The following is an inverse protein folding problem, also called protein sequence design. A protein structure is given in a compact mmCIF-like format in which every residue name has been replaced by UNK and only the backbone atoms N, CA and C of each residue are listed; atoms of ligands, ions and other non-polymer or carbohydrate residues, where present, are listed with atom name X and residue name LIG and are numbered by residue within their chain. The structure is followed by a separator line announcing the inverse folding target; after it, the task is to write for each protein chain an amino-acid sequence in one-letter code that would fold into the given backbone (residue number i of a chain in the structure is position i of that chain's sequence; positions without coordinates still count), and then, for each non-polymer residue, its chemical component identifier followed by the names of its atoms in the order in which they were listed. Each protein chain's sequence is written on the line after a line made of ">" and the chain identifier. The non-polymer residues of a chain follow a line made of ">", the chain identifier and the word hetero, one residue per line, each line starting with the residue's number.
data_IF_634559365078
#
_entry.id   IF_634559365078
#
_cell.length_a   1.000
_cell.length_b   1.000
_cell.length_c   1.000
_cell.angle_alpha   90.00
_cell.angle_beta   90.00
_cell.angle_gamma   90.00
#
_symmetry.space_group_name_H-M   'P 1'
#
loop_
_entity.id
_entity.type
_entity.pdbx_description
1 polymer ?
#
# COMPACT_ATOMS: atom_id res chain seq x y z
N UNK A 1 -11.23 -18.17 6.49
CA UNK A 1 -10.49 -17.19 7.42
C UNK A 1 -8.80 -17.87 7.51
N UNK A 2 -8.39 -17.72 6.43
CA UNK A 2 -6.69 -18.06 7.31
C UNK A 2 -5.66 -16.41 7.31
N UNK A 3 -5.34 -16.79 8.22
CA UNK A 3 -4.83 -15.81 9.22
C UNK A 3 -3.51 -14.98 8.23
N UNK A 4 -3.74 -14.01 8.08
CA UNK A 4 -2.21 -13.05 8.11
C UNK A 4 -1.15 -13.83 8.62
N UNK A 5 -0.48 -14.39 7.30
CA UNK A 5 0.38 -15.75 7.19
C UNK A 5 1.56 -14.81 7.42
N UNK A 6 2.24 -13.90 8.14
CA UNK A 6 3.55 -13.71 8.31
C UNK A 6 4.22 -14.60 7.88
N UNK A 7 4.54 -14.86 6.66
CA UNK A 7 5.96 -15.55 7.01
C UNK A 7 7.32 -15.52 7.73
N UNK A 8 7.36 -16.79 8.89
CA UNK A 8 8.22 -16.73 9.41
C UNK A 8 9.36 -16.00 9.12
N UNK A 9 9.97 -16.46 7.69
CA UNK A 9 11.44 -16.00 7.33
C UNK A 9 11.24 -15.23 6.53
N UNK A 10 10.50 -13.95 6.41
CA UNK A 10 10.66 -12.86 5.44
C UNK A 10 11.64 -12.03 6.65
N UNK A 11 12.57 -11.34 5.33
CA UNK A 11 14.22 -11.00 6.31
C UNK A 11 13.76 -9.54 7.09
N UNK A 12 12.86 -8.97 6.80
CA UNK A 12 12.50 -7.55 7.30
C UNK A 12 11.38 -7.63 8.17
N UNK A 13 11.31 -7.10 9.55
CA UNK A 13 10.25 -6.62 10.30
C UNK A 13 9.46 -5.24 9.66
N UNK A 14 8.33 -5.53 10.08
CA UNK A 14 7.32 -4.48 8.89
C UNK A 14 6.78 -3.55 10.19
N UNK A 15 6.49 -2.36 9.98
CA UNK A 15 6.12 -1.14 10.50
C UNK A 15 5.98 -0.38 9.45
N UNK A 16 4.57 0.25 9.97
CA UNK A 16 3.68 0.59 9.02
C UNK A 16 3.54 2.60 9.35
N UNK A 17 3.97 2.93 8.64
CA UNK A 17 3.76 4.89 9.05
C UNK A 17 3.51 5.45 8.15
N UNK A 18 3.32 6.65 8.03
CA UNK A 18 2.97 7.66 6.93
C UNK A 18 3.53 8.64 7.23
N UNK A 19 5.15 8.66 7.81
CA UNK A 19 5.89 9.50 7.78
C UNK A 19 6.42 10.04 6.90
N UNK A 20 6.68 9.35 5.81
CA UNK A 20 7.45 9.43 4.42
C UNK A 20 6.54 11.07 3.33
N UNK A 21 4.80 10.32 3.91
CA UNK A 21 4.13 11.03 3.24
C UNK A 21 4.10 12.25 3.87
N UNK A 22 3.72 12.62 5.19
CA UNK A 22 3.86 13.67 6.04
C UNK A 22 5.02 14.77 5.75
N UNK A 23 6.54 14.12 4.99
CA UNK A 23 7.45 14.85 5.10
C UNK A 23 6.89 15.60 3.30
N UNK A 24 6.20 15.39 2.79
CA UNK A 24 5.99 15.37 1.55
C UNK A 24 5.18 16.64 1.56
N UNK A 25 3.94 16.65 3.18
CA UNK A 25 3.01 17.75 3.19
C UNK A 25 3.97 18.72 3.96
N UNK A 26 5.45 18.63 4.86
CA UNK A 26 6.15 19.88 5.58
C UNK A 26 6.65 20.17 4.25
N UNK A 27 7.17 19.56 3.00
CA UNK A 27 7.83 20.40 2.16
C UNK A 27 7.17 21.48 1.24
N UNK A 28 5.44 21.10 0.97
CA UNK A 28 4.66 21.71 0.76
C UNK A 28 4.39 22.96 1.72
N UNK A 29 4.33 22.87 2.67
CA UNK A 29 4.35 24.00 3.62
C UNK A 29 5.29 25.27 3.23
N UNK A 30 6.65 24.78 3.31
CA UNK A 30 7.39 26.25 2.87
C UNK A 30 7.48 26.18 1.64
N UNK A 31 7.49 25.28 0.82
CA UNK A 31 7.67 25.78 -0.67
C UNK A 31 6.17 25.57 -1.74
N UNK A 32 5.00 25.05 -1.22
CA UNK A 32 3.97 24.73 -2.17
C UNK A 32 3.33 26.46 -2.20
N UNK A 33 2.27 26.31 -3.11
CA UNK A 33 1.29 26.95 -3.46
C UNK A 33 0.13 27.34 -2.39
N UNK A 34 -0.81 28.51 -1.94
CA UNK A 34 -1.75 28.59 -1.19
C UNK A 34 -2.84 27.49 -0.87
N UNK A 35 -2.89 26.92 -1.79
CA UNK A 35 -4.20 25.43 -1.91
C UNK A 35 -3.05 24.26 -1.55
N UNK A 36 -1.98 24.10 -1.87
CA UNK A 36 -0.97 22.84 -1.41
C UNK A 36 -0.70 23.46 0.13
N UNK A 37 0.03 24.36 1.08
CA UNK A 37 0.09 25.00 2.39
C UNK A 37 -0.97 24.54 2.98
N UNK A 38 -2.62 24.76 2.30
CA UNK A 38 -3.60 24.76 3.16
C UNK A 38 -4.08 23.35 3.18
N UNK A 39 -3.75 22.50 2.49
CA UNK A 39 -4.47 21.28 2.34
C UNK A 39 -3.41 20.33 3.62
N UNK A 40 -1.36 21.21 3.31
CA UNK A 40 -0.31 20.32 4.07
C UNK A 40 -1.21 20.56 5.52
N UNK A 41 -1.69 21.56 5.63
CA UNK A 41 -2.10 22.71 7.31
C UNK A 41 -2.72 21.21 7.85
N UNK A 42 -3.84 21.28 7.02
CA UNK A 42 -5.37 20.44 7.51
C UNK A 42 -4.63 19.03 8.11
N UNK A 43 -4.12 18.39 6.93
CA UNK A 43 -3.07 16.84 6.71
C UNK A 43 -2.43 16.40 8.12
N UNK A 44 -1.05 18.12 8.09
CA UNK A 44 -0.53 17.54 9.78
C UNK A 44 -0.90 17.94 10.70
N UNK A 45 -2.07 19.18 11.11
CA UNK A 45 -2.95 19.05 11.95
C UNK A 45 -3.30 17.76 12.44
N UNK A 46 -4.67 17.28 11.60
CA UNK A 46 -4.75 16.09 11.69
C UNK A 46 -4.32 14.87 12.49
N UNK A 47 -3.05 14.90 11.25
CA UNK A 47 -1.40 13.61 12.25
C UNK A 47 -1.03 13.74 13.33
N UNK A 48 -1.34 15.14 14.04
CA UNK A 48 -0.64 15.30 15.36
C UNK A 48 -1.60 14.50 16.59
N UNK A 49 -2.91 14.67 16.23
CA UNK A 49 -3.88 13.99 17.41
C UNK A 49 -3.62 12.65 17.13
N UNK A 50 -2.94 11.67 15.93
CA UNK A 50 -2.43 10.57 15.64
C UNK A 50 -1.20 10.12 15.46
N UNK A 51 -0.25 10.44 16.75
CA UNK A 51 1.21 10.16 16.85
C UNK A 51 1.45 8.61 16.19
N UNK A 52 0.74 7.66 16.62
CA UNK A 52 1.14 6.03 15.96
C UNK A 52 1.29 6.07 14.66
N UNK A 53 0.32 7.20 13.72
CA UNK A 53 0.52 7.23 12.43
C UNK A 53 1.28 7.52 11.55
N UNK A 54 2.56 8.31 12.55
CA UNK A 54 3.92 8.83 12.26
C UNK A 54 4.57 8.68 12.43
N UNK A 55 4.71 7.91 13.67
CA UNK A 55 5.69 6.97 14.38
C UNK A 55 6.14 5.43 13.95
N UNK A 56 4.68 4.85 14.02
CA UNK A 56 5.04 3.45 13.70
C UNK A 56 4.29 2.50 14.01
N UNK A 57 3.45 1.48 13.34
CA UNK A 57 2.49 0.40 13.98
C UNK A 57 2.77 -0.94 13.54
N UNK A 58 2.99 -1.61 14.08
CA UNK A 58 3.95 -3.01 14.05
C UNK A 58 2.73 -3.99 13.68
N UNK A 59 1.87 -4.37 14.66
CA UNK A 59 -0.07 -4.97 14.50
C UNK A 59 -0.20 -4.17 13.42
N UNK A 60 -0.60 -5.14 12.38
CA UNK A 60 -1.81 -4.60 11.43
C UNK A 60 -2.90 -4.81 11.59
N UNK A 61 -3.61 -5.32 12.59
CA UNK A 61 -4.78 -5.57 12.99
C UNK A 61 -4.90 -3.97 13.17
N UNK A 62 -4.17 -3.32 14.11
CA UNK A 62 -4.35 -1.99 14.87
C UNK A 62 -4.71 -1.08 14.06
N UNK A 63 -4.11 -0.93 12.78
CA UNK A 63 -4.64 -0.16 11.43
C UNK A 63 -6.53 0.02 11.38
N UNK A 64 -6.74 -1.38 11.78
CA UNK A 64 -8.34 -0.89 11.14
C UNK A 64 -9.36 -0.41 12.23
N UNK A 65 -8.92 -0.08 13.62
CA UNK A 65 -8.77 1.39 14.51
C UNK A 65 -8.76 2.43 13.88
N UNK A 66 -7.64 2.73 12.59
CA UNK A 66 -7.50 4.34 12.59
C UNK A 66 -8.23 4.31 10.74
N UNK A 67 -9.01 3.77 9.97
CA UNK A 67 -9.46 3.35 9.19
C UNK A 67 -9.98 5.30 8.26
N UNK A 68 -10.84 5.52 9.04
CA UNK A 68 -11.34 7.17 9.09
C UNK A 68 -9.99 8.22 8.76
N UNK A 69 -9.10 8.01 9.71
CA UNK A 69 -7.69 8.57 9.62
C UNK A 69 -6.86 8.21 8.58
N UNK A 70 -6.87 6.95 8.49
CA UNK A 70 -5.91 6.55 7.02
C UNK A 70 -6.57 7.24 5.95
N UNK A 71 -8.03 7.05 5.75
CA UNK A 71 -8.82 7.38 4.49
C UNK A 71 -8.36 9.04 4.52
N UNK A 72 -8.57 9.81 5.26
CA UNK A 72 -8.18 11.39 5.25
C UNK A 72 -7.04 11.23 5.05
N UNK A 73 -5.85 11.03 5.68
CA UNK A 73 -4.51 11.06 4.89
C UNK A 73 -4.07 10.62 3.43
N UNK A 74 -5.03 9.61 3.30
CA UNK A 74 -4.73 9.36 1.83
C UNK A 74 -5.46 10.29 0.82
N UNK A 75 -6.00 10.99 0.97
CA UNK A 75 -7.36 11.56 0.28
C UNK A 75 -6.83 11.97 -1.01
N UNK A 76 -5.55 12.34 -0.89
CA UNK A 76 -4.58 13.45 -1.91
C UNK A 76 -4.29 11.99 -2.89
N UNK A 77 -4.01 10.81 -2.55
CA UNK A 77 -3.60 9.49 -3.30
C UNK A 77 -4.80 9.06 -3.90
N UNK A 78 -5.78 9.12 -2.96
CA UNK A 78 -7.08 8.49 -3.50
C UNK A 78 -8.11 9.62 -4.06
N UNK A 79 -8.01 10.50 -4.58
CA UNK A 79 -8.47 11.65 -5.23
C UNK A 79 -10.21 10.73 -5.65
N UNK A 80 -11.32 11.73 -4.97
CA UNK A 80 -12.21 11.43 -5.40
C UNK A 80 -12.81 10.84 -6.89
N UNK A 81 -12.46 12.39 -7.58
CA UNK A 81 -12.76 12.05 -8.97
C UNK A 81 -11.93 11.32 -9.80
N UNK A 82 -11.22 10.19 -9.42
CA UNK A 82 -10.23 9.18 -9.82
C UNK A 82 -10.49 7.71 -9.37
N UNK A 83 -11.66 8.01 -8.28
CA UNK A 83 -12.33 6.28 -7.26
C UNK A 83 -13.07 5.62 -8.58
N UNK A 84 -13.73 6.07 -9.44
CA UNK A 84 -14.48 4.98 -10.62
C UNK A 84 -13.12 4.80 -11.72
N UNK A 85 -12.23 5.74 -12.03
CA UNK A 85 -11.29 5.39 -13.40
C UNK A 85 -10.00 4.33 -12.81
N UNK A 86 -9.44 4.84 -11.81
CA UNK A 86 -8.17 4.04 -11.47
C UNK A 86 -8.48 3.01 -10.66
N UNK A 87 -7.58 1.49 -11.13
CA UNK A 87 -7.15 0.42 -9.99
C UNK A 87 -6.37 0.57 -8.91
N UNK A 88 -6.63 1.17 -7.90
CA UNK A 88 -5.70 1.17 -7.22
C UNK A 88 -5.43 0.99 -5.53
N UNK A 89 -4.72 0.08 -4.75
CA UNK A 89 -4.79 0.09 -3.32
C UNK A 89 -3.32 0.79 -2.75
N UNK A 90 -3.26 0.92 -1.43
CA UNK A 90 -2.12 0.86 -0.67
C UNK A 90 -2.18 -0.22 0.40
N UNK A 91 -1.17 -1.09 0.24
CA UNK A 91 -0.56 -2.06 0.71
C UNK A 91 0.64 -2.41 1.42
N UNK A 92 0.61 -3.17 1.57
CA UNK A 92 2.28 -4.10 2.60
C UNK A 92 2.71 -4.36 1.32
N UNK A 93 4.24 -4.12 0.92
CA UNK A 93 4.52 -5.25 -0.18
C UNK A 93 4.75 -6.93 0.55
N UNK A 94 4.41 -7.68 -0.62
CA UNK A 94 4.11 -9.29 -0.76
C UNK A 94 3.01 -9.77 0.26
N UNK A 95 2.01 -9.09 0.59
CA UNK A 95 1.28 -9.08 1.96
C UNK A 95 -0.24 -9.18 1.60
N UNK A 96 -0.98 -9.44 1.36
CA UNK A 96 -2.66 -9.04 1.05
C UNK A 96 -3.17 -8.05 1.66
N UNK A 97 -3.11 -7.57 2.63
CA UNK A 97 -3.37 -6.89 3.72
C UNK A 97 -3.63 -5.18 2.58
N UNK A 98 -4.71 -4.95 2.08
CA UNK A 98 -5.13 -3.27 1.99
C UNK A 98 -5.56 -2.72 3.00
N UNK A 99 -4.99 -1.40 3.06
CA UNK A 99 -5.61 -0.48 4.19
C UNK A 99 -6.60 0.77 3.81
N UNK A 100 -6.33 0.77 2.09
CA UNK A 100 -7.00 1.81 1.39
C UNK A 100 -6.88 1.44 -0.08
N UNK A 101 -8.26 1.38 -0.79
CA UNK A 101 -8.70 1.64 -2.18
C UNK A 101 -9.36 1.97 -3.00
N UNK A 102 -9.07 2.34 -4.13
CA UNK A 102 -10.65 2.80 -5.21
C UNK A 102 -11.54 1.90 -4.81
N UNK A 103 -12.40 2.78 -5.03
CA UNK A 103 -13.84 2.34 -5.88
C UNK A 103 -13.75 1.16 -6.90
N UNK A 104 -13.10 1.20 -8.21
CA UNK A 104 -13.00 0.26 -9.00
C UNK A 104 -12.41 -0.87 -8.56
N UNK A 105 -11.63 -0.59 -8.00
CA UNK A 105 -10.87 -1.93 -7.01
C UNK A 105 -12.08 -2.79 -6.34
N UNK A 106 -12.67 -1.71 -5.22
CA UNK A 106 -13.52 -2.55 -4.54
C UNK A 106 -14.80 -3.26 -5.58
N UNK A 107 -15.44 -2.19 -6.07
CA UNK A 107 -16.35 -2.99 -7.25
C UNK A 107 -15.55 -4.52 -7.88
N UNK A 108 -14.66 -4.59 -8.62
CA UNK A 108 -13.99 -5.43 -9.49
C UNK A 108 -13.82 -6.93 -8.39
N UNK A 109 -13.19 -6.77 -6.72
CA UNK A 109 -13.55 -7.51 -5.75
C UNK A 109 -14.97 -8.03 -5.68
N UNK A 110 -15.77 -7.29 -5.56
CA UNK A 110 -17.04 -7.42 -5.14
C UNK A 110 -17.36 -8.64 -5.95
N UNK A 111 -18.03 -8.44 -7.21
CA UNK A 111 -17.68 -9.46 -8.86
C UNK A 111 -17.21 -10.57 -8.57
N UNK A 112 -15.70 -10.41 -8.01
CA UNK A 112 -14.97 -12.03 -8.24
C UNK A 112 -15.95 -12.54 -6.96
N UNK A 113 -16.79 -12.28 -5.86
CA UNK A 113 -17.04 -12.85 -5.17
C UNK A 113 -16.28 -12.99 -3.43
N UNK A 114 -16.94 -13.18 -2.40
CA UNK A 114 -16.77 -13.76 -1.32
C UNK A 114 -15.93 -14.79 -0.76
N UNK A 115 -15.57 -15.51 -1.71
CA UNK A 115 -14.38 -16.95 -1.86
C UNK A 115 -13.22 -16.34 -2.24
N UNK A 116 -13.31 -15.18 -3.13
CA UNK A 116 -12.29 -14.80 -4.29
C UNK A 116 -11.15 -14.56 -3.14
N UNK A 117 -9.47 -14.83 -3.29
CA UNK A 117 -8.05 -14.39 -2.13
C UNK A 117 -7.29 -14.03 -3.49
N UNK A 118 -7.04 -12.60 -3.00
CA UNK A 118 -5.84 -11.72 -3.91
C UNK A 118 -4.69 -12.64 -3.52
N UNK A 119 -4.55 -13.18 -4.69
CA UNK A 119 -3.04 -14.16 -4.95
C UNK A 119 -2.19 -13.59 -6.36
N UNK A 120 -1.10 -13.16 -6.44
CA UNK A 120 0.02 -13.16 -7.33
C UNK A 120 0.29 -14.41 -8.05
N UNK A 121 0.48 -14.18 -9.03
CA UNK A 121 0.36 -15.50 -10.09
C UNK A 121 1.64 -15.57 -10.30
N UNK A 122 2.47 -17.20 -9.64
CA UNK A 122 3.95 -17.68 -9.47
C UNK A 122 4.25 -16.93 -8.76
N UNK A 123 4.16 -16.85 -7.29
CA UNK A 123 4.32 -15.97 -6.57
C UNK A 123 4.44 -17.05 -5.23
N UNK A 124 5.28 -17.36 -4.56
CA UNK A 124 5.09 -18.09 -3.04
C UNK A 124 5.93 -17.63 -1.79
N UNK A 125 5.99 -18.38 -0.77
CA UNK A 125 6.53 -18.00 0.50
C UNK A 125 8.44 -17.67 -0.06
N UNK A 126 8.92 -18.18 -1.18
CA UNK A 126 10.37 -18.18 -1.59
C UNK A 126 10.78 -17.16 -2.17
N UNK A 127 9.95 -17.00 -3.11
CA UNK A 127 10.14 -15.75 -4.24
C UNK A 127 10.03 -14.00 -2.99
N UNK A 128 8.98 -13.91 -2.16
CA UNK A 128 8.74 -12.93 -1.16
C UNK A 128 9.88 -12.92 -0.22
N UNK A 129 11.14 -14.28 -0.11
CA UNK A 129 11.79 -13.87 0.70
C UNK A 129 13.29 -13.34 0.04
N UNK A 130 13.33 -13.80 -1.46
CA UNK A 130 14.26 -13.21 -2.13
C UNK A 130 14.06 -11.96 -2.67
N UNK A 131 12.77 -11.66 -2.57
CA UNK A 131 12.54 -10.11 -2.91
C UNK A 131 12.88 -9.25 -1.48
N UNK A 132 12.36 -9.31 -0.43
CA UNK A 132 13.01 -8.93 0.70
C UNK A 132 14.95 -8.96 0.41
N UNK A 133 15.26 -10.29 0.44
CA UNK A 133 16.86 -9.84 0.28
C UNK A 133 17.38 -9.28 -0.47
N UNK A 134 16.66 -9.04 -1.33
CA UNK A 134 17.12 -7.61 -2.59
C UNK A 134 16.49 -6.38 -2.42
N UNK A 135 15.56 -5.88 -1.66
CA UNK A 135 15.76 -4.78 -1.00
C UNK A 135 16.72 -4.67 0.19
N UNK A 136 17.30 -5.25 1.00
CA UNK A 136 17.92 -5.41 1.58
C UNK A 136 20.11 -4.99 1.25
N UNK A 137 19.88 -5.75 0.06
CA UNK A 137 20.78 -5.76 -0.69
C UNK A 137 21.05 -4.36 -1.37
N UNK A 138 20.19 -4.11 -2.03
CA UNK A 138 20.27 -2.99 -2.62
C UNK A 138 19.77 -1.92 -1.89
N UNK A 139 19.30 -1.32 -0.58
CA UNK A 139 19.33 -0.55 0.03
C UNK A 139 20.62 -0.08 1.45
N UNK A 140 21.57 -1.54 1.63
CA UNK A 140 22.38 -1.29 2.13
C UNK A 140 24.08 -1.95 1.94
N UNK A 141 23.94 -2.47 0.66
CA UNK A 141 25.25 -2.76 -0.20
C UNK A 141 25.45 -2.15 -1.18
N UNK A 142 24.36 -1.19 -2.21
CA UNK A 142 24.74 -0.66 -3.28
C UNK A 142 24.08 -1.48 -4.08
N UNK A 143 23.79 -3.31 -3.93
CA UNK A 143 23.57 -3.98 -5.51
C UNK A 143 22.29 -3.65 -5.91
N UNK A 144 22.23 -3.16 -7.40
CA UNK A 144 21.26 -3.54 -7.74
C UNK A 144 21.06 -4.10 -8.62
N UNK A 145 19.80 -5.34 -7.58
CA UNK A 145 19.05 -6.38 -7.98
C UNK A 145 18.01 -6.17 -8.56
N UNK A 146 17.50 -6.94 -10.23
CA UNK A 146 16.06 -6.02 -10.59
C UNK A 146 15.41 -7.71 -10.35
N UNK A 147 15.24 -8.07 -9.46
CA UNK A 147 14.06 -8.93 -9.91
C UNK A 147 12.21 -8.58 -10.24
N UNK A 148 12.18 -8.07 -11.14
CA UNK A 148 11.24 -6.97 -11.49
C UNK A 148 10.43 -8.14 -12.55
N UNK A 149 9.72 -9.09 -12.63
CA UNK A 149 9.17 -10.02 -13.46
C UNK A 149 7.95 -8.79 -13.40
N UNK A 150 7.15 -8.89 -14.39
CA UNK A 150 5.74 -8.67 -14.77
C UNK A 150 4.65 -9.34 -13.92
N UNK A 151 3.95 -8.89 -12.92
CA UNK A 151 3.35 -9.60 -11.98
C UNK A 151 1.79 -9.03 -12.08
N UNK A 152 1.00 -10.19 -11.91
CA UNK A 152 -0.06 -10.15 -12.39
C UNK A 152 -1.02 -10.97 -11.10
N UNK A 153 -2.50 -10.26 -11.24
CA UNK A 153 -3.41 -11.22 -10.51
C UNK A 153 -4.51 -11.41 -11.42
N UNK A 154 -5.12 -12.85 -11.08
CA UNK A 154 -6.50 -13.12 -11.98
C UNK A 154 -7.55 -13.30 -11.34
N UNK A 155 -8.49 -12.40 -11.58
CA UNK A 155 -9.94 -11.37 -11.22
C UNK A 155 -10.98 -12.01 -11.59
N UNK A 156 -11.54 -13.03 -11.66
CA UNK A 156 -13.16 -13.19 -12.01
C UNK A 156 -13.69 -12.20 -12.54
N UNK A 157 -14.42 -11.87 -13.85
CA UNK A 157 -15.78 -11.33 -14.09
C UNK A 157 -16.86 -11.45 -13.83
N UNK A 158 -17.80 -10.80 -14.15
CA UNK A 158 -19.44 -11.27 -13.59
C UNK A 158 -19.58 -12.71 -14.58
N UNK A 159 -19.21 -12.39 -16.02
CA UNK A 159 -19.43 -13.35 -16.80
C UNK A 159 -18.48 -14.41 -16.36
N UNK A 160 -17.81 -14.99 -15.33
CA UNK A 160 -16.25 -15.81 -15.06
C UNK A 160 -15.45 -16.12 -15.77
N UNK A 161 -15.24 -14.94 -17.16
CA UNK A 161 -14.38 -14.71 -17.40
C UNK A 161 -12.97 -14.60 -16.58
N UNK A 162 -11.59 -14.83 -16.90
CA UNK A 162 -10.51 -14.12 -16.38
C UNK A 162 -9.94 -13.36 -16.20
N UNK A 163 -9.74 -12.20 -15.49
CA UNK A 163 -9.08 -10.99 -16.34
C UNK A 163 -7.81 -10.79 -15.39
N UNK A 164 -6.75 -10.43 -16.45
CA UNK A 164 -5.40 -10.68 -16.08
C UNK A 164 -4.86 -9.35 -15.83
N UNK A 165 -5.12 -8.57 -14.12
CA UNK A 165 -4.58 -7.00 -14.26
C UNK A 165 -2.88 -7.32 -13.85
N UNK A 166 -2.21 -6.80 -14.49
CA UNK A 166 -0.95 -6.17 -14.31
C UNK A 166 -0.44 -5.31 -13.34
N UNK A 167 0.54 -5.44 -12.40
CA UNK A 167 0.74 -4.66 -11.01
C UNK A 167 1.92 -3.96 -11.25
N UNK A 168 1.85 -2.78 -10.74
CA UNK A 168 2.59 -2.08 -10.66
C UNK A 168 2.49 -1.77 -9.31
N UNK A 169 3.96 -1.60 -9.09
CA UNK A 169 4.27 -1.42 -7.16
C UNK A 169 4.85 0.19 -7.57
N UNK A 170 4.63 1.17 -6.36
CA UNK A 170 5.05 2.93 -6.47
C UNK A 170 5.84 2.80 -4.99
N UNK A 171 7.06 2.23 -5.14
CA UNK A 171 8.33 2.49 -3.41
C UNK A 171 8.36 3.85 -3.02
N UNK A 172 7.76 4.61 -3.43
CA UNK A 172 8.24 6.32 -3.05
C UNK A 172 8.03 6.32 -1.42
N UNK A 173 7.08 5.88 -1.17
CA UNK A 173 6.54 5.56 0.29
C UNK A 173 7.34 4.71 1.21
N UNK A 174 8.20 3.84 0.77
CA UNK A 174 8.83 3.01 1.71
C UNK A 174 9.87 3.69 2.12
N UNK A 175 10.69 3.03 3.25
CA UNK A 175 12.14 3.40 3.27
C UNK A 175 12.50 1.42 4.04
N UNK A 176 13.42 1.30 4.61
CA UNK A 176 14.53 0.21 4.61
C UNK A 176 15.97 0.42 5.76
#
# INVERSE_FOLDING_TARGET
>A
MKSTKRNKDFPLEIEISFKKLFKMYEENMESGSELLRSRATSILDYAKKYPALREGITDIKELENYQDQIDFILEDLFASVLQKNEIKVATIPFQDSIFQSTQRYKNIVKVAGSSYELELIDFDENIYYIMGCSIILNAYYGYKIDFRRPMYYDIPDAQGIMRHYKVMYNGDFMDV
#
